data_IF_956400183765
#
_entry.id   IF_956400183765
#
_cell.length_a   1.000
_cell.length_b   1.000
_cell.length_c   1.000
_cell.angle_alpha   90.00
_cell.angle_beta   90.00
_cell.angle_gamma   90.00
#
_symmetry.space_group_name_H-M   'P 1'
#
loop_
_entity.id
_entity.type
_entity.pdbx_description
1 polymer ?
#
# COMPACT_ATOMS: atom_id res chain seq x y z
N UNK A 1 -16.09 -21.74 0.35
CA UNK A 1 -15.54 -22.59 -0.30
C UNK A 1 -13.92 -23.06 0.12
N UNK A 2 -14.27 -24.19 0.43
CA UNK A 2 -13.10 -24.73 1.47
C UNK A 2 -11.79 -25.34 0.20
N UNK A 3 -11.18 -25.07 -0.27
CA UNK A 3 -10.09 -25.12 -0.96
C UNK A 3 -8.84 -26.10 -0.33
N UNK A 4 -9.20 -27.63 -0.90
CA UNK A 4 -8.08 -28.92 -0.17
C UNK A 4 -6.53 -28.57 -1.40
N UNK A 5 -5.48 -28.81 -0.31
CA UNK A 5 -4.59 -28.23 -1.07
C UNK A 5 -4.17 -29.46 -2.04
N UNK A 6 -4.26 -30.87 -1.80
CA UNK A 6 -4.09 -32.10 -2.29
C UNK A 6 -5.04 -32.81 -2.31
N UNK A 7 -6.11 -33.14 -2.54
CA UNK A 7 -7.41 -33.85 -2.94
C UNK A 7 -6.84 -35.50 -3.61
N UNK A 8 -6.28 -35.32 -4.03
CA UNK A 8 -5.58 -36.56 -4.90
C UNK A 8 -4.93 -37.46 -3.85
N UNK A 9 -4.40 -37.07 -2.20
CA UNK A 9 -4.13 -37.99 -1.02
C UNK A 9 -4.24 -39.09 -0.68
N UNK A 10 -6.38 -38.97 -0.77
CA UNK A 10 -7.37 -39.40 -0.69
C UNK A 10 -7.42 -40.50 -1.61
N UNK A 11 -7.33 -40.08 -2.49
CA UNK A 11 -7.17 -41.44 -3.38
C UNK A 11 -6.28 -42.52 -3.70
N UNK A 12 -4.99 -42.12 -3.23
CA UNK A 12 -3.79 -43.22 -3.17
C UNK A 12 -4.14 -44.06 -1.52
N UNK A 13 -4.50 -43.56 -0.94
CA UNK A 13 -4.70 -44.39 0.15
C UNK A 13 -5.65 -45.75 0.12
N UNK A 14 -6.31 -45.59 -0.80
CA UNK A 14 -7.31 -46.95 -0.83
C UNK A 14 -6.20 -47.75 -1.89
N UNK A 15 -5.53 -47.46 -3.19
CA UNK A 15 -4.56 -48.61 -3.53
C UNK A 15 -3.56 -49.28 -2.85
N UNK A 16 -3.27 -48.64 -1.38
CA UNK A 16 -2.21 -48.53 -0.29
C UNK A 16 -2.19 -49.57 0.12
N UNK A 17 -3.59 -49.22 0.92
CA UNK A 17 -4.45 -50.17 1.53
C UNK A 17 -5.05 -51.49 0.68
N UNK A 18 -5.09 -51.71 -0.29
CA UNK A 18 -5.76 -52.61 -1.22
C UNK A 18 -4.49 -53.56 -1.73
N UNK A 19 -3.16 -52.76 -1.54
CA UNK A 19 -1.81 -53.29 -1.84
C UNK A 19 -1.05 -54.40 -0.54
N UNK A 20 -1.19 -53.53 0.55
CA UNK A 20 -1.25 -54.11 1.78
C UNK A 20 -2.03 -55.28 1.98
N UNK A 21 -3.06 -55.20 1.79
CA UNK A 21 -3.78 -56.62 1.85
C UNK A 21 -3.85 -57.64 1.11
N UNK A 22 -3.28 -57.06 0.00
CA UNK A 22 -2.76 -58.53 -0.90
C UNK A 22 -1.62 -58.86 -0.47
N UNK A 23 -0.82 -57.72 -0.19
CA UNK A 23 0.45 -58.46 0.38
C UNK A 23 0.52 -59.07 1.53
N UNK A 24 -0.46 -59.43 2.50
CA UNK A 24 -1.07 -60.46 3.54
C UNK A 24 -1.68 -61.56 3.32
N UNK A 25 -2.02 -61.58 1.46
CA UNK A 25 -2.20 -62.79 1.15
C UNK A 25 -1.31 -64.15 0.99
N UNK A 26 -1.04 -65.41 1.98
CA UNK A 26 -0.62 -66.52 2.36
C UNK A 26 -0.02 -66.56 0.74
N UNK A 27 1.34 -66.73 0.06
CA UNK A 27 1.39 -67.20 -1.04
C UNK A 27 1.06 -68.57 -1.49
N UNK A 28 -0.19 -69.40 -2.21
CA UNK A 28 -0.63 -70.46 -2.10
C UNK A 28 0.44 -71.11 -2.82
N UNK A 29 1.82 -71.32 -2.18
CA UNK A 29 2.73 -72.40 -2.76
C UNK A 29 2.77 -73.60 -3.31
N UNK A 30 2.11 -73.18 -4.41
CA UNK A 30 2.19 -74.82 -5.05
C UNK A 30 3.47 -75.52 -5.09
N UNK A 31 3.68 -76.45 -4.07
CA UNK A 31 4.68 -77.40 -4.03
C UNK A 31 4.07 -78.76 -4.81
N UNK A 32 5.15 -78.68 -6.18
CA UNK A 32 4.84 -79.96 -7.11
C UNK A 32 5.33 -81.19 -5.88
N UNK A 33 4.45 -82.34 -5.90
CA UNK A 33 4.74 -82.90 -5.22
C UNK A 33 4.87 -84.48 -5.90
N UNK A 34 6.12 -84.84 -6.41
CA UNK A 34 5.96 -86.17 -7.30
C UNK A 34 5.08 -87.74 -6.98
N UNK A 35 4.49 -87.48 -6.44
CA UNK A 35 3.75 -88.83 -5.80
C UNK A 35 2.02 -88.05 -5.87
N UNK A 36 1.44 -88.45 -7.12
CA UNK A 36 -0.13 -88.69 -6.65
C UNK A 36 -0.36 -89.55 -6.51
N UNK A 37 -0.24 -90.25 -6.10
CA UNK A 37 -0.66 -91.79 -5.39
C UNK A 37 -0.93 -91.48 -4.24
N UNK A 38 -0.37 -90.93 -3.23
CA UNK A 38 -0.62 -90.79 -1.73
C UNK A 38 -2.16 -89.80 -1.93
N UNK A 39 -2.03 -89.06 -2.56
CA UNK A 39 -3.61 -88.21 -2.88
C UNK A 39 -4.64 -88.77 -3.71
N UNK A 40 -4.79 -89.63 -3.76
CA UNK A 40 -5.84 -90.32 -4.61
C UNK A 40 -7.07 -90.94 -3.30
N UNK A 41 -6.33 -91.55 -2.45
CA UNK A 41 -6.86 -92.52 -1.27
C UNK A 41 -7.36 -91.56 -0.02
N UNK A 42 -7.24 -89.82 -0.05
CA UNK A 42 -7.41 -89.05 1.23
C UNK A 42 -8.96 -88.82 1.02
N UNK A 43 -9.87 -88.79 1.41
CA UNK A 43 -11.32 -88.67 1.86
C UNK A 43 -11.09 -87.07 1.54
N UNK A 44 -11.21 -86.03 0.78
CA UNK A 44 -11.44 -84.91 0.75
C UNK A 44 -12.29 -84.41 2.14
N UNK A 45 -12.00 -84.43 3.16
CA UNK A 45 -12.63 -84.10 4.64
C UNK A 45 -13.42 -82.90 4.17
N UNK A 46 -15.23 -82.67 3.88
CA UNK A 46 -15.89 -81.61 3.77
C UNK A 46 -15.39 -80.53 5.01
N UNK A 47 -15.34 -81.09 5.81
CA UNK A 47 -14.98 -80.01 7.10
C UNK A 47 -13.37 -79.13 6.66
N UNK A 48 -12.54 -79.73 6.26
CA UNK A 48 -11.46 -78.85 5.62
C UNK A 48 -11.75 -77.80 4.73
N UNK A 49 -12.47 -78.11 3.78
CA UNK A 49 -12.43 -77.12 2.95
C UNK A 49 -13.88 -76.20 3.51
N UNK A 50 -14.74 -76.30 4.33
CA UNK A 50 -15.73 -75.41 4.94
C UNK A 50 -14.85 -74.73 6.01
N UNK A 51 -13.61 -75.38 6.48
CA UNK A 51 -12.78 -74.56 7.68
C UNK A 51 -12.14 -73.11 6.70
N UNK A 52 -12.05 -72.87 5.49
CA UNK A 52 -11.81 -71.86 4.75
C UNK A 52 -12.61 -70.78 4.78
N UNK A 53 -12.54 -70.55 5.59
CA UNK A 53 -13.65 -69.43 6.80
C UNK A 53 -12.64 -68.28 5.71
N UNK A 54 -13.54 -67.02 5.15
CA UNK A 54 -13.42 -66.13 5.09
C UNK A 54 -12.24 -65.79 5.95
N UNK A 55 -11.19 -65.42 6.02
CA UNK A 55 -10.52 -64.59 6.65
C UNK A 55 -11.17 -63.08 6.80
N UNK A 56 -11.90 -62.77 8.09
CA UNK A 56 -12.59 -61.70 8.44
C UNK A 56 -10.96 -60.54 8.82
N UNK A 57 -11.20 -59.48 7.58
CA UNK A 57 -10.00 -58.49 8.13
C UNK A 57 -9.47 -58.18 9.55
N UNK A 58 -8.54 -58.57 9.66
CA UNK A 58 -7.80 -58.69 11.06
C UNK A 58 -8.50 -57.01 11.43
N UNK A 59 -8.98 -57.14 13.03
CA UNK A 59 -9.13 -55.54 13.52
C UNK A 59 -8.07 -54.41 13.25
N UNK A 60 -7.00 -54.97 12.58
CA UNK A 60 -5.24 -54.07 12.57
C UNK A 60 -5.25 -53.46 11.25
N UNK A 61 -5.94 -54.20 10.18
CA UNK A 61 -6.25 -53.06 8.97
C UNK A 61 -7.36 -52.48 9.00
N UNK A 62 -8.37 -52.57 9.54
CA UNK A 62 -9.51 -51.78 9.42
C UNK A 62 -8.39 -50.22 10.92
N UNK A 63 -7.75 -50.79 11.23
CA UNK A 63 -7.09 -49.53 12.29
C UNK A 63 -6.01 -49.24 11.12
N UNK A 64 -5.35 -49.57 10.58
CA UNK A 64 -4.55 -49.03 9.26
C UNK A 64 -4.58 -48.34 8.24
N UNK A 65 -6.75 -48.73 8.01
CA UNK A 65 -7.31 -47.73 7.27
C UNK A 65 -8.04 -46.67 8.12
N UNK A 66 -7.87 -46.49 9.30
CA UNK A 66 -8.45 -45.41 9.98
C UNK A 66 -7.35 -44.52 10.22
N UNK A 67 -5.84 -44.85 10.49
CA UNK A 67 -4.41 -44.06 10.71
C UNK A 67 -4.25 -43.17 9.11
N UNK A 68 -4.35 -43.89 8.22
CA UNK A 68 -4.20 -43.70 6.53
C UNK A 68 -5.52 -42.51 6.32
N UNK A 69 -6.56 -42.78 6.94
CA UNK A 69 -8.02 -41.32 6.73
C UNK A 69 -7.62 -40.48 7.79
N UNK A 70 -6.70 -40.78 8.86
CA UNK A 70 -6.73 -39.40 9.89
C UNK A 70 -5.24 -38.48 9.27
N UNK A 71 -4.21 -39.51 8.53
CA UNK A 71 -2.92 -39.07 7.82
C UNK A 71 -3.45 -38.38 6.63
N UNK A 72 -4.42 -39.01 5.81
CA UNK A 72 -5.26 -37.96 4.94
C UNK A 72 -5.62 -36.55 4.98
N UNK A 73 -6.50 -36.91 6.06
CA UNK A 73 -7.84 -35.82 6.80
C UNK A 73 -6.24 -34.77 6.77
N UNK A 74 -5.00 -35.42 8.06
CA UNK A 74 -4.44 -34.25 8.47
C UNK A 74 -3.58 -33.50 7.37
N UNK A 75 -3.12 -34.32 6.40
CA UNK A 75 -2.72 -33.57 5.18
C UNK A 75 -3.18 -32.80 4.48
N UNK A 76 -4.98 -32.83 4.72
CA UNK A 76 -6.11 -32.06 3.74
C UNK A 76 -6.06 -31.20 5.00
N UNK A 77 -5.93 -30.88 6.14
CA UNK A 77 -6.31 -29.61 6.56
C UNK A 77 -6.44 -28.27 5.64
N UNK A 78 -6.90 -27.88 5.81
CA UNK A 78 -7.32 -26.48 5.29
C UNK A 78 -6.56 -25.76 5.55
N UNK A 79 -5.41 -25.18 4.43
CA UNK A 79 -4.41 -24.23 4.45
C UNK A 79 -4.92 -22.71 5.13
N UNK A 80 -4.38 -22.58 5.84
CA UNK A 80 -4.70 -21.03 6.96
C UNK A 80 -4.26 -20.11 5.71
N UNK A 81 -5.48 -19.34 5.28
CA UNK A 81 -5.14 -18.49 4.47
C UNK A 81 -3.94 -17.27 4.61
N UNK A 82 -3.54 -17.38 3.29
CA UNK A 82 -1.61 -16.16 3.90
C UNK A 82 -2.20 -14.87 4.56
N UNK A 83 -1.86 -14.35 5.72
CA UNK A 83 -2.32 -13.51 6.38
C UNK A 83 -1.67 -12.37 5.60
N UNK A 84 -1.11 -12.21 4.45
CA UNK A 84 -0.48 -11.21 3.21
C UNK A 84 -1.96 -11.07 2.57
N UNK A 85 -3.07 -9.67 2.18
CA UNK A 85 -3.83 -8.81 1.84
C UNK A 85 -3.25 -9.49 -0.17
N UNK A 86 -4.19 -10.18 -0.47
CA UNK A 86 -4.76 -10.51 -2.01
C UNK A 86 -3.77 -9.55 -2.94
N UNK A 87 -4.28 -7.96 -2.62
CA UNK A 87 -4.10 -6.88 -3.88
C UNK A 87 -3.27 -5.69 -2.47
N UNK A 88 -2.50 -4.77 -3.45
CA UNK A 88 -2.61 -3.16 -2.68
C UNK A 88 -3.10 -2.15 -3.49
N UNK A 89 -3.91 -1.13 -2.90
CA UNK A 89 -4.17 0.03 -3.73
C UNK A 89 -3.16 1.31 -2.90
N UNK A 90 -2.67 1.86 -3.72
CA UNK A 90 -2.41 3.06 -3.08
C UNK A 90 -2.82 4.15 -3.92
N UNK A 91 -3.38 4.84 -3.01
CA UNK A 91 -3.61 6.18 -3.30
C UNK A 91 -2.98 7.53 -3.22
N UNK A 92 -2.83 8.24 -4.22
CA UNK A 92 -1.89 9.60 -3.93
C UNK A 92 -2.49 10.29 -3.33
N UNK A 93 -1.98 10.88 -1.90
CA UNK A 93 -3.02 11.77 -1.32
C UNK A 93 -1.91 13.42 -1.18
N UNK A 94 -0.80 13.39 -2.41
CA UNK A 94 -0.45 14.55 -2.47
C UNK A 94 -1.01 15.77 -2.45
N UNK A 95 -0.78 17.25 -2.24
CA UNK A 95 -1.09 18.72 -2.85
C UNK A 95 -1.58 18.84 -3.92
N UNK A 96 -1.25 17.66 -4.95
CA UNK A 96 -0.94 18.25 -6.58
C UNK A 96 -2.91 17.87 -6.63
N UNK A 97 -2.98 16.55 -5.40
CA UNK A 97 -4.04 15.97 -5.39
C UNK A 97 -5.53 16.52 -4.90
N UNK A 98 -5.20 17.78 -4.78
CA UNK A 98 -6.42 19.02 -4.27
C UNK A 98 -6.91 19.46 -5.34
N UNK A 99 -6.01 19.41 -6.35
CA UNK A 99 -6.39 20.45 -7.90
C UNK A 99 -7.66 20.27 -8.47
N UNK A 100 -8.21 20.98 -8.63
CA UNK A 100 -9.56 21.02 -9.44
C UNK A 100 -9.63 20.45 -10.97
N UNK A 101 -10.66 19.75 -11.39
CA UNK A 101 -10.87 19.52 -12.95
C UNK A 101 -12.32 19.41 -13.30
N UNK A 102 -12.61 20.50 -13.60
CA UNK A 102 -14.26 20.67 -13.25
C UNK A 102 -14.80 20.70 -12.23
N UNK A 103 -15.62 20.13 -11.85
CA UNK A 103 -16.82 20.02 -10.89
C UNK A 103 -15.89 19.05 -9.82
N UNK A 104 -15.10 18.50 -10.05
CA UNK A 104 -14.49 17.44 -8.65
C UNK A 104 -12.88 18.00 -9.00
N UNK A 105 -12.35 17.72 -7.62
CA UNK A 105 -11.10 17.45 -7.25
C UNK A 105 -10.23 15.86 -8.00
N UNK A 106 -8.77 16.26 -8.12
CA UNK A 106 -8.37 14.90 -8.49
C UNK A 106 -8.52 14.07 -7.41
N UNK A 107 -8.13 13.90 -6.11
CA UNK A 107 -8.74 13.51 -4.58
C UNK A 107 -10.19 12.45 -5.20
N UNK A 108 -11.22 13.36 -4.87
CA UNK A 108 -12.64 13.03 -5.40
C UNK A 108 -12.58 11.95 -6.89
N UNK A 109 -12.11 12.52 -7.69
CA UNK A 109 -12.27 11.36 -9.08
C UNK A 109 -10.87 9.78 -8.71
N UNK A 110 -10.09 10.23 -7.96
CA UNK A 110 -9.47 8.86 -7.31
C UNK A 110 -9.85 8.05 -6.73
N UNK A 111 -10.79 8.87 -5.42
CA UNK A 111 -11.79 7.86 -4.69
C UNK A 111 -12.46 6.96 -5.43
N UNK A 112 -13.13 7.54 -6.40
CA UNK A 112 -14.50 7.18 -7.43
C UNK A 112 -13.41 5.92 -8.06
N UNK A 113 -12.35 6.12 -8.66
CA UNK A 113 -11.60 5.07 -9.46
C UNK A 113 -11.39 4.05 -8.51
N UNK A 114 -10.64 4.26 -7.22
CA UNK A 114 -10.28 3.66 -5.92
C UNK A 114 -11.40 2.42 -5.63
N UNK A 115 -12.82 2.80 -5.31
CA UNK A 115 -13.86 2.03 -5.45
C UNK A 115 -14.16 1.29 -6.70
N UNK A 116 -13.96 1.52 -7.67
CA UNK A 116 -14.44 1.05 -8.89
C UNK A 116 -13.39 -0.22 -8.61
N UNK A 117 -12.18 -0.26 -8.97
CA UNK A 117 -11.14 -1.05 -8.78
C UNK A 117 -11.12 -2.01 -7.97
N UNK A 118 -11.67 -1.27 -6.64
CA UNK A 118 -11.98 -2.50 -5.70
C UNK A 118 -13.09 -3.23 -5.73
N UNK A 119 -14.42 -2.58 -6.21
CA UNK A 119 -15.35 -3.34 -7.06
C UNK A 119 -15.29 -4.48 -8.22
N UNK A 120 -14.43 -4.34 -8.63
CA UNK A 120 -14.04 -5.39 -9.59
C UNK A 120 -12.61 -6.83 -8.88
N UNK A 121 -12.73 -6.38 -7.98
CA UNK A 121 -11.81 -7.58 -7.07
C UNK A 121 -12.35 -8.19 -6.72
N UNK A 122 -11.83 -9.97 -6.58
CA UNK A 122 -12.89 -11.27 -5.85
C UNK A 122 -13.04 -11.32 -4.61
N UNK A 123 -14.36 -10.97 -4.59
CA UNK A 123 -15.63 -10.88 -3.21
C UNK A 123 -15.24 -11.75 -2.28
N UNK A 124 -14.70 -10.86 -0.79
CA UNK A 124 -13.99 -11.18 0.27
C UNK A 124 -12.53 -11.29 0.20
N UNK A 125 -11.98 -10.74 -0.76
CA UNK A 125 -10.63 -10.92 -0.95
C UNK A 125 -9.72 -9.54 0.18
N UNK A 126 -9.15 -9.73 1.03
CA UNK A 126 -8.28 -8.69 1.76
C UNK A 126 -7.60 -7.74 0.70
N UNK A 127 -7.57 -6.57 0.84
CA UNK A 127 -6.69 -5.38 0.37
C UNK A 127 -6.06 -4.63 0.88
N UNK A 128 -4.85 -4.30 1.31
CA UNK A 128 -4.41 -3.19 1.85
C UNK A 128 -4.65 -1.66 1.15
N UNK A 129 -5.17 -0.84 1.76
CA UNK A 129 -4.83 0.74 1.09
C UNK A 129 -3.76 1.04 1.60
N UNK A 130 -3.09 1.53 0.70
CA UNK A 130 -2.31 2.45 1.37
C UNK A 130 -2.19 4.13 0.80
N UNK A 131 -1.83 4.77 1.72
CA UNK A 131 -1.64 6.24 1.39
C UNK A 131 -0.11 7.04 1.38
N UNK A 132 -0.19 7.39 -0.12
CA UNK A 132 1.20 8.12 -0.50
C UNK A 132 0.73 9.26 -0.17
N UNK A 133 0.80 10.20 1.05
CA UNK A 133 1.92 11.30 1.40
C UNK A 133 3.22 11.53 1.17
N UNK A 134 3.12 12.26 2.28
CA UNK A 134 4.50 12.60 3.09
C UNK A 134 5.36 11.56 3.17
N UNK A 135 4.97 10.09 3.90
CA UNK A 135 5.21 9.23 4.11
C UNK A 135 4.27 8.10 3.56
N UNK A 136 4.12 7.11 3.12
CA UNK A 136 3.15 6.13 2.67
C UNK A 136 3.23 5.44 4.12
N UNK A 137 1.80 5.28 4.26
CA UNK A 137 1.23 4.94 5.11
C UNK A 137 0.18 3.37 4.80
N UNK A 138 0.13 2.78 5.54
CA UNK A 138 -0.84 1.80 4.88
C UNK A 138 -1.95 2.00 6.43
N UNK A 139 -3.22 2.36 5.31
CA UNK A 139 -4.46 3.47 6.46
C UNK A 139 -5.21 2.13 6.56
N UNK A 140 -5.82 1.04 5.88
CA UNK A 140 -6.43 0.42 6.34
C UNK A 140 -6.51 -1.23 5.49
N UNK A 141 -6.74 -2.43 6.20
CA UNK A 141 -6.51 -3.95 5.41
C UNK A 141 -8.40 -3.37 5.41
N UNK A 142 -8.50 -3.91 3.84
CA UNK A 142 -10.22 -4.22 4.25
C UNK A 142 -10.47 -5.29 3.39
N UNK A 143 -11.71 -5.71 3.15
CA UNK A 143 -12.15 -6.66 2.54
C UNK A 143 -13.05 -6.43 1.28
N UNK A 144 -12.96 -6.76 0.53
CA UNK A 144 -13.37 -6.56 -0.81
C UNK A 144 -15.01 -6.89 -0.89
N UNK A 145 -15.75 -5.77 -1.55
CA UNK A 145 -17.43 -5.53 -1.35
C UNK A 145 -17.92 -5.19 -0.04
N UNK A 146 -17.00 -5.13 0.97
CA UNK A 146 -17.72 -4.79 2.33
C UNK A 146 -17.98 -3.60 2.15
N UNK A 147 -18.93 -2.82 3.42
CA UNK A 147 -19.12 -1.17 3.38
C UNK A 147 -17.96 -0.37 3.80
N UNK A 148 -17.52 -1.32 5.02
CA UNK A 148 -16.36 -0.34 5.30
C UNK A 148 -15.21 -0.38 4.80
N UNK A 149 -15.01 -1.09 3.08
CA UNK A 149 -14.13 -0.72 2.08
C UNK A 149 -13.87 0.43 1.81
N UNK A 150 -15.65 1.59 1.19
CA UNK A 150 -15.81 2.38 0.71
C UNK A 150 -15.48 3.37 1.17
N UNK A 151 -15.54 3.37 3.10
CA UNK A 151 -15.66 4.29 4.09
C UNK A 151 -14.30 4.46 3.79
N UNK A 152 -13.67 3.57 3.99
CA UNK A 152 -12.01 3.38 3.84
C UNK A 152 -11.88 4.33 3.24
N UNK A 153 -11.51 4.32 1.96
CA UNK A 153 -10.99 4.80 0.85
C UNK A 153 -12.06 6.31 0.89
N UNK A 154 -12.94 6.98 1.66
CA UNK A 154 -13.69 8.38 1.72
C UNK A 154 -12.71 8.99 2.28
N UNK A 155 -12.22 8.23 3.44
CA UNK A 155 -11.49 9.15 4.92
C UNK A 155 -10.12 9.38 4.69
N UNK A 156 -9.80 9.45 2.89
CA UNK A 156 -8.24 9.46 2.55
C UNK A 156 -8.42 10.85 1.80
N UNK A 157 -7.78 11.88 2.14
CA UNK A 157 -7.65 13.32 2.08
C UNK A 157 -6.83 13.95 1.18
N UNK A 158 -6.67 14.53 0.51
CA UNK A 158 -5.11 14.80 -0.27
C UNK A 158 -4.45 16.19 1.29
N UNK A 159 -3.34 16.24 1.44
CA UNK A 159 -2.25 16.63 2.29
C UNK A 159 -1.53 18.08 1.49
N UNK A 160 -1.70 18.98 2.57
CA UNK A 160 -0.27 20.00 2.57
C UNK A 160 1.25 19.52 1.75
N UNK A 161 1.39 18.14 1.35
CA UNK A 161 2.98 17.89 1.57
C UNK A 161 3.06 17.25 0.07
N UNK A 162 4.48 17.33 -0.61
CA UNK A 162 4.22 16.37 -1.87
C UNK A 162 4.58 14.63 -1.17
N UNK A 163 3.67 13.95 -2.65
CA UNK A 163 3.78 12.68 -2.22
C UNK A 163 4.60 11.55 -2.40
N UNK A 164 5.21 10.40 -1.35
CA UNK A 164 6.10 10.03 -2.06
C UNK A 164 6.12 8.22 -2.38
N UNK A 165 5.53 8.70 -3.84
CA UNK A 165 4.80 7.13 -4.36
C UNK A 165 6.04 6.02 -4.27
N UNK A 166 7.19 6.05 -4.52
CA UNK A 166 8.01 4.80 -4.51
C UNK A 166 8.40 4.16 -3.24
N UNK A 167 8.11 5.18 -2.19
CA UNK A 167 8.35 4.33 -1.03
C UNK A 167 6.49 3.48 -0.60
N UNK A 168 5.41 3.86 -0.92
CA UNK A 168 4.24 3.56 -0.99
C UNK A 168 4.13 2.37 -1.82
N UNK A 169 4.84 2.19 -3.05
CA UNK A 169 4.91 0.50 -3.96
C UNK A 169 6.19 0.05 -3.18
N UNK A 170 7.30 0.19 -2.68
CA UNK A 170 7.86 -0.42 -1.32
C UNK A 170 7.13 -0.69 -0.45
N UNK A 171 6.51 -0.45 -0.07
CA UNK A 171 5.28 -1.15 1.27
C UNK A 171 4.32 -1.59 0.69
N UNK A 172 3.35 -1.50 -0.17
CA UNK A 172 2.47 -2.56 -0.89
C UNK A 172 3.03 -3.85 -1.15
N UNK A 173 4.88 -3.91 -1.78
CA UNK A 173 5.07 -5.31 -2.25
C UNK A 173 5.57 -5.98 -0.83
N UNK A 174 5.58 -5.00 0.45
CA UNK A 174 5.68 -5.79 1.62
C UNK A 174 4.51 -6.69 1.94
N UNK A 175 3.70 -6.16 1.88
CA UNK A 175 2.00 -6.41 2.30
C UNK A 175 1.47 -7.53 1.30
N UNK A 176 1.36 -7.29 -0.11
CA UNK A 176 1.24 -8.15 -1.30
C UNK A 176 2.48 -8.85 -1.71
N UNK A 177 2.04 -10.08 -1.93
CA UNK A 177 2.75 -10.69 -3.10
C UNK A 177 2.08 -10.32 -4.63
N UNK A 178 0.92 -10.00 -4.67
CA UNK A 178 -0.47 -9.91 -5.79
C UNK A 178 -0.71 -8.54 -6.20
N UNK A 179 -1.31 -8.14 -7.05
CA UNK A 179 -1.61 -6.60 -7.76
C UNK A 179 -1.46 -5.92 -6.51
N UNK A 180 -0.89 -4.82 -7.63
CA UNK A 180 -1.08 -3.24 -6.80
C UNK A 180 -1.24 -2.93 -8.32
N UNK A 181 -2.39 -1.71 -7.43
CA UNK A 181 -2.89 -0.67 -8.13
C UNK A 181 -2.37 0.70 -7.45
N UNK A 182 -1.87 1.72 -8.80
CA UNK A 182 -1.34 3.15 -8.07
C UNK A 182 -2.52 4.10 -8.71
N UNK A 183 -3.25 4.37 -8.16
CA UNK A 183 -3.71 5.72 -8.66
C UNK A 183 -3.23 7.17 -8.15
N UNK A 184 -2.97 7.87 -9.12
CA UNK A 184 -2.25 9.26 -8.70
C UNK A 184 -2.38 10.36 -10.16
N UNK A 185 -1.46 11.55 -9.77
CA UNK A 185 -1.48 12.15 -11.05
C UNK A 185 -0.81 12.16 -11.68
N UNK A 186 0.08 11.54 -11.32
CA UNK A 186 1.57 11.72 -12.50
C UNK A 186 1.32 10.38 -13.20
N UNK A 187 2.33 10.64 -14.48
CA UNK A 187 2.18 9.69 -15.17
C UNK A 187 2.81 8.40 -15.13
N UNK A 188 2.19 7.70 -15.78
CA UNK A 188 3.24 6.20 -15.78
C UNK A 188 4.49 6.44 -16.04
N UNK A 189 5.54 6.12 -15.15
CA UNK A 189 7.07 5.59 -15.55
C UNK A 189 7.14 4.51 -16.72
N UNK A 190 8.19 5.06 -17.67
CA UNK A 190 8.77 4.24 -18.65
C UNK A 190 8.98 2.41 -18.40
N UNK A 191 8.96 2.43 -17.30
CA UNK A 191 8.99 1.02 -17.14
C UNK A 191 8.32 0.50 -15.65
N UNK A 192 7.19 -0.23 -16.22
CA UNK A 192 6.09 -0.79 -14.95
C UNK A 192 6.07 -2.33 -15.17
N UNK A 193 6.59 -2.78 -13.70
CA UNK A 193 6.48 -4.18 -13.43
C UNK A 193 4.79 -4.38 -13.81
N UNK A 194 4.57 -5.98 -14.53
CA UNK A 194 3.34 -6.16 -14.66
C UNK A 194 2.52 -7.03 -13.39
N UNK A 195 2.91 -6.49 -12.22
CA UNK A 195 2.22 -6.79 -11.16
C UNK A 195 1.38 -4.97 -10.56
N UNK A 196 1.97 -4.68 -11.29
CA UNK A 196 1.64 -3.18 -10.83
C UNK A 196 0.61 -2.36 -12.04
N UNK A 197 -0.63 -1.87 -11.98
CA UNK A 197 -1.93 -1.55 -12.14
C UNK A 197 -1.79 0.15 -12.11
N UNK A 198 -1.13 0.73 -13.12
CA UNK A 198 -1.18 2.34 -12.91
C UNK A 198 -2.24 3.13 -13.87
N UNK A 199 -3.26 3.63 -12.95
CA UNK A 199 -4.16 4.81 -13.28
C UNK A 199 -3.85 6.36 -13.02
N UNK A 200 -3.27 6.95 -13.95
CA UNK A 200 -3.30 8.48 -14.02
C UNK A 200 -5.33 8.93 -13.58
N UNK A 201 -4.87 10.32 -13.03
CA UNK A 201 -6.44 11.54 -12.37
C UNK A 201 -5.50 12.50 -13.02
N UNK A 202 -6.97 13.64 -13.57
CA UNK A 202 -6.37 14.48 -14.26
C UNK A 202 -5.54 14.91 -15.44
N UNK A 203 -5.19 16.04 -15.70
CA UNK A 203 -4.05 16.19 -17.01
C UNK A 203 -3.82 17.59 -15.98
N UNK A 204 -2.59 17.88 -17.02
CA UNK A 204 -2.17 19.16 -16.97
C UNK A 204 -2.81 20.80 -16.43
N UNK A 205 -2.89 21.19 -15.46
CA UNK A 205 -3.84 22.22 -15.02
C UNK A 205 -2.23 23.48 -14.77
N UNK A 206 -3.37 24.61 -15.31
CA UNK A 206 -1.97 25.85 -15.00
C UNK A 206 -2.18 25.92 -13.21
N UNK A 207 -1.19 26.52 -12.66
CA UNK A 207 -1.10 26.91 -11.39
C UNK A 207 -0.13 28.26 -11.10
N UNK A 208 -0.37 29.43 -9.47
CA UNK A 208 0.54 29.94 -9.59
C UNK A 208 0.70 29.72 -8.26
N UNK A 209 2.28 29.43 -7.24
CA UNK A 209 2.00 29.38 -6.15
C UNK A 209 2.70 30.35 -5.47
N UNK A 210 2.81 30.71 -3.80
CA UNK A 210 3.90 30.97 -3.08
C UNK A 210 4.82 29.82 -2.73
N UNK A 211 5.80 29.84 -3.58
CA UNK A 211 6.78 28.51 -3.49
C UNK A 211 7.98 28.85 -2.06
N UNK A 212 8.21 30.32 -2.10
CA UNK A 212 8.31 30.42 -0.64
C UNK A 212 8.24 31.35 0.30
N UNK A 213 8.29 31.36 1.70
CA UNK A 213 8.39 32.82 2.80
C UNK A 213 9.60 32.22 3.65
N UNK A 214 10.16 33.09 3.52
CA UNK A 214 11.16 32.88 5.19
C UNK A 214 11.78 34.35 4.96
N UNK A 215 11.82 34.35 6.71
CA UNK A 215 12.70 35.69 7.08
C UNK A 215 13.99 35.97 6.70
N UNK A 216 14.70 37.49 6.72
CA UNK A 216 15.94 37.50 6.39
C UNK A 216 16.67 37.71 7.66
N UNK A 217 17.91 37.72 7.41
CA UNK A 217 18.77 38.06 9.28
C UNK A 217 18.77 39.44 9.35
N UNK A 218 17.94 40.28 8.29
CA UNK A 218 17.69 41.78 8.47
C UNK A 218 16.93 42.06 9.24
N UNK A 219 16.25 40.72 9.60
CA UNK A 219 14.50 40.99 10.28
C UNK A 219 13.15 41.31 9.18
N UNK A 220 13.89 41.40 8.26
CA UNK A 220 12.56 40.87 7.15
C UNK A 220 12.26 40.19 6.03
N UNK A 221 11.76 39.56 5.41
CA UNK A 221 11.29 38.19 4.90
C UNK A 221 11.52 38.08 3.20
N UNK A 222 11.52 37.45 2.47
CA UNK A 222 11.32 37.05 1.09
C UNK A 222 10.33 36.24 0.74
N UNK A 223 9.47 36.42 0.15
CA UNK A 223 8.33 35.56 -0.64
C UNK A 223 8.69 35.16 -1.82
N UNK A 224 8.40 33.99 -2.74
CA UNK A 224 8.97 34.05 -4.15
C UNK A 224 7.62 32.99 -4.27
N UNK A 225 6.73 33.55 -5.56
CA UNK A 225 6.01 33.10 -6.07
C UNK A 225 6.25 32.62 -7.75
N UNK A 226 5.70 31.54 -7.76
CA UNK A 226 6.08 30.54 -8.80
C UNK A 226 4.68 30.38 -9.65
N UNK A 227 4.80 30.34 -11.65
CA UNK A 227 3.82 30.40 -12.19
C UNK A 227 4.37 28.91 -13.01
N UNK A 228 3.69 27.80 -12.76
CA UNK A 228 3.52 26.56 -12.91
C UNK A 228 3.07 26.51 -14.30
N UNK A 229 2.10 27.84 -15.01
CA UNK A 229 1.39 27.50 -16.38
C UNK A 229 1.85 27.66 -17.35
N UNK A 230 1.33 27.23 -18.65
CA UNK A 230 1.91 28.23 -19.84
C UNK A 230 1.86 29.10 -20.31
N UNK A 231 0.82 30.01 -19.38
CA UNK A 231 0.71 31.35 -19.89
C UNK A 231 0.82 32.33 -18.75
N UNK A 232 1.07 33.44 -19.53
CA UNK A 232 0.81 34.73 -17.80
C UNK A 232 0.01 35.04 -17.56
N UNK A 233 -0.06 35.46 -16.72
CA UNK A 233 -1.09 35.73 -15.11
C UNK A 233 -1.02 36.84 -14.24
N UNK A 234 -2.30 37.71 -13.69
CA UNK A 234 -2.52 38.98 -13.18
C UNK A 234 -2.05 37.99 -11.84
N UNK A 235 -1.29 38.48 -11.15
CA UNK A 235 -1.55 37.88 -9.58
C UNK A 235 -1.71 39.06 -8.42
N UNK A 236 -2.33 39.15 -7.66
CA UNK A 236 -1.92 39.82 -6.39
C UNK A 236 -1.13 39.14 -5.04
N UNK A 237 -0.28 39.66 -4.52
CA UNK A 237 0.73 39.38 -3.35
C UNK A 237 -0.19 40.24 -1.93
N UNK A 238 -0.80 39.85 -1.22
CA UNK A 238 -0.95 40.60 0.11
C UNK A 238 -0.15 39.35 1.54
N UNK A 239 0.41 40.61 1.62
CA UNK A 239 1.05 40.44 3.13
C UNK A 239 0.72 41.06 4.60
N UNK A 240 0.78 40.29 5.31
CA UNK A 240 0.02 40.32 6.63
C UNK A 240 0.81 40.43 7.92
N UNK A 241 1.19 41.14 8.67
CA UNK A 241 2.33 41.31 9.98
C UNK A 241 1.73 42.06 11.08
N UNK A 242 0.63 42.11 10.73
CA UNK A 242 0.10 42.66 12.25
C UNK A 242 -0.67 43.96 12.26
N UNK A 243 -0.39 44.43 10.92
CA UNK A 243 -0.82 46.37 10.52
C UNK A 243 -1.92 46.01 9.03
N UNK A 244 -2.37 46.82 8.70
CA UNK A 244 -3.11 46.47 7.10
C UNK A 244 -2.44 46.05 6.38
N UNK A 245 -2.85 45.20 5.56
CA UNK A 245 -2.18 44.34 4.39
C UNK A 245 -1.72 44.93 3.41
N UNK A 246 -0.44 45.09 3.35
CA UNK A 246 0.58 45.36 1.89
C UNK A 246 -0.25 44.41 0.82
N UNK A 247 -0.72 44.47 -0.31
CA UNK A 247 -1.18 44.75 -1.78
C UNK A 247 -0.38 44.74 -2.47
N UNK A 248 0.51 43.83 -3.49
CA UNK A 248 1.53 44.02 -4.66
C UNK A 248 0.68 43.21 -6.01
N UNK A 249 0.11 43.96 -6.76
CA UNK A 249 -0.49 43.56 -8.05
C UNK A 249 0.81 43.26 -8.84
N UNK A 250 0.81 42.33 -9.86
CA UNK A 250 1.73 42.13 -10.86
C UNK A 250 1.61 40.98 -11.84
N UNK A 251 2.34 41.21 -13.03
CA UNK A 251 2.02 39.89 -13.77
C UNK A 251 3.18 39.12 -13.47
N UNK A 252 2.86 37.76 -13.89
CA UNK A 252 4.08 36.60 -14.42
C UNK A 252 4.21 35.78 -14.85
N UNK A 253 5.17 36.09 -15.68
CA UNK A 253 5.30 35.42 -17.24
C UNK A 253 5.01 33.19 -17.02
N UNK A 254 4.98 33.01 -18.00
CA UNK A 254 4.54 31.44 -18.11
C UNK A 254 6.55 30.56 -17.36
N UNK A 255 6.72 29.96 -16.39
CA UNK A 255 7.58 29.51 -15.97
C UNK A 255 8.66 30.43 -15.24
N UNK A 256 8.00 31.37 -14.68
CA UNK A 256 8.42 32.61 -14.29
C UNK A 256 8.56 32.36 -12.65
N UNK A 257 9.72 32.11 -11.83
CA UNK A 257 9.55 33.03 -10.70
C UNK A 257 10.13 34.54 -10.11
N UNK A 258 9.30 34.85 -9.21
CA UNK A 258 9.03 35.76 -8.82
C UNK A 258 9.32 35.93 -7.38
N UNK A 259 10.46 37.04 -7.16
CA UNK A 259 10.61 37.40 -5.56
C UNK A 259 10.09 38.81 -5.07
N UNK A 260 9.56 38.54 -3.96
CA UNK A 260 9.27 39.77 -3.47
C UNK A 260 10.18 40.02 -1.83
N UNK A 261 10.24 41.44 -1.78
CA UNK A 261 11.38 41.63 -0.82
C UNK A 261 10.49 42.00 0.27
N UNK A 262 10.37 42.15 1.37
CA UNK A 262 9.68 42.59 2.69
C UNK A 262 10.31 43.38 3.66
N UNK A 263 10.52 43.94 3.71
CA UNK A 263 11.18 44.96 4.51
C UNK A 263 10.25 44.78 6.17
N UNK A 264 12.01 44.94 7.18
CA UNK A 264 11.63 44.42 8.38
C UNK A 264 9.99 45.23 9.29
N UNK A 265 9.23 44.16 9.97
CA UNK A 265 8.28 44.27 10.95
C UNK A 265 8.29 44.60 12.11
N UNK A 266 7.54 45.23 13.11
CA UNK A 266 7.24 44.59 14.38
C UNK A 266 7.11 43.68 14.68
N UNK A 267 6.37 42.81 14.02
CA UNK A 267 5.89 41.49 14.13
C UNK A 267 6.99 40.67 13.66
N UNK A 268 6.16 39.35 14.90
CA UNK A 268 7.27 37.96 14.59
C UNK A 268 6.85 37.21 13.77
N UNK A 269 5.47 36.99 12.92
CA UNK A 269 5.04 35.84 12.48
C UNK A 269 4.12 36.83 11.07
N UNK A 270 4.68 36.40 9.79
CA UNK A 270 4.21 36.99 8.46
C UNK A 270 3.21 36.10 7.88
N UNK A 271 2.24 36.49 7.08
CA UNK A 271 1.32 36.06 6.71
C UNK A 271 1.09 36.35 5.11
N UNK A 272 1.52 35.71 4.20
CA UNK A 272 1.26 36.15 2.52
C UNK A 272 -0.08 35.18 2.42
N UNK A 273 -0.85 35.64 1.55
CA UNK A 273 -1.99 35.43 0.92
C UNK A 273 -1.98 35.92 -0.83
N UNK A 274 -1.96 34.78 -1.75
CA UNK A 274 -1.81 35.03 -3.33
C UNK A 274 -3.17 34.96 -3.86
N UNK A 275 -3.82 35.70 -5.01
CA UNK A 275 -5.01 35.49 -5.06
C UNK A 275 -4.68 35.75 -6.97
N UNK A 276 -4.97 35.14 -7.19
CA UNK A 276 -4.78 34.41 -9.30
C UNK A 276 -5.73 35.09 -10.29
N UNK A 277 -5.69 35.50 -11.14
CA UNK A 277 -7.16 36.08 -12.10
C UNK A 277 -8.46 35.81 -11.45
N UNK A 278 -8.72 36.62 -9.78
CA UNK A 278 -9.79 36.56 -9.51
C UNK A 278 -9.99 35.50 -8.50
N UNK A 279 -9.56 34.62 -8.39
CA UNK A 279 -9.70 33.04 -8.11
C UNK A 279 -9.91 31.93 -9.31
N UNK A 280 -10.51 32.31 -10.36
CA UNK A 280 -10.07 31.98 -11.84
C UNK A 280 -9.27 31.48 -12.43
N UNK A 281 -8.56 30.37 -12.00
CA UNK A 281 -7.07 30.11 -12.67
C UNK A 281 -6.38 29.81 -12.34
N UNK A 282 -6.40 29.39 -10.86
CA UNK A 282 -5.38 28.75 -10.13
C UNK A 282 -5.74 27.27 -9.62
N UNK A 283 -5.07 26.10 -9.84
CA UNK A 283 -5.77 25.01 -10.06
C UNK A 283 -5.83 24.03 -8.42
N UNK A 284 -4.67 24.81 -7.58
CA UNK A 284 -4.42 24.71 -5.98
C UNK A 284 -4.76 25.32 -5.14
N UNK A 285 -5.54 25.72 -4.50
CA UNK A 285 -5.48 26.81 -3.86
C UNK A 285 -5.30 26.63 -2.18
N UNK A 286 -4.69 25.81 -2.09
CA UNK A 286 -3.94 25.27 -0.90
C UNK A 286 -2.63 26.00 -0.85
N UNK A 287 -1.58 26.20 -1.86
CA UNK A 287 -0.40 27.09 -1.86
C UNK A 287 -0.37 28.35 -2.08
N UNK A 288 -1.46 28.85 -2.04
CA UNK A 288 -2.13 30.56 -1.94
C UNK A 288 -1.74 31.18 -0.75
N UNK A 289 -1.55 30.36 0.15
CA UNK A 289 -1.34 31.07 1.84
C UNK A 289 0.16 30.21 2.24
N UNK A 290 0.71 30.85 2.85
CA UNK A 290 1.95 30.35 3.74
C UNK A 290 2.19 31.78 4.93
N UNK A 291 2.91 30.91 6.20
CA UNK A 291 3.14 31.51 7.03
C UNK A 291 4.69 31.38 7.33
N UNK A 292 5.46 32.27 7.34
CA UNK A 292 6.68 32.38 8.34
C UNK A 292 7.03 32.78 9.39
N UNK A 293 7.59 32.55 10.77
CA UNK A 293 8.07 33.13 11.65
C UNK A 293 9.57 33.70 11.13
N UNK A 294 9.47 35.01 11.57
CA UNK A 294 11.10 36.03 11.72
C UNK A 294 11.68 35.58 13.08
N UNK A 295 12.53 35.42 12.87
CA UNK A 295 13.64 35.53 13.70
C UNK A 295 14.30 36.95 13.56
N UNK A 296 14.02 37.18 14.96
CA UNK A 296 15.09 38.59 15.22
C UNK A 296 16.03 38.14 15.34
N UNK A 297 17.46 38.40 14.69
CA UNK A 297 18.85 38.31 15.54
C UNK A 297 18.79 39.76 16.67
N UNK A 298 18.45 38.94 18.07
CA UNK A 298 19.14 40.00 19.22
C UNK A 298 20.51 40.02 18.98
N UNK A 299 20.66 41.42 18.50
CA UNK A 299 22.06 41.64 18.68
C UNK A 299 22.13 41.99 19.96
N UNK A 300 23.05 40.62 20.56
CA UNK A 300 23.65 41.05 22.35
C UNK A 300 24.41 41.98 22.03
N UNK A 301 24.61 42.91 22.66
CA UNK A 301 25.19 43.98 23.35
C UNK A 301 26.17 43.32 24.42
N UNK A 302 27.03 42.52 24.33
CA UNK A 302 28.11 41.93 25.55
C UNK A 302 28.89 42.34 25.74
N UNK A 303 28.79 43.32 27.19
CA UNK A 303 29.97 43.87 28.11
C UNK A 303 30.60 42.70 28.22
N UNK A 304 31.67 42.90 28.07
CA UNK A 304 32.92 42.01 28.64
C UNK A 304 33.70 42.90 29.94
N UNK A 305 33.66 42.50 30.69
CA UNK A 305 34.15 43.21 32.26
C UNK A 305 35.36 41.89 32.70
N UNK A 306 36.83 42.67 32.68
CA UNK A 306 37.47 41.81 32.85
C UNK A 306 38.93 42.58 33.23
N UNK A 307 39.72 42.43 34.11
CA UNK A 307 40.91 42.73 34.05
C UNK A 307 42.28 42.37 33.44
N UNK A 308 42.23 41.54 32.76
CA UNK A 308 42.84 40.25 32.01
C UNK A 308 43.23 41.33 30.71
N UNK A 309 44.35 41.49 30.27
CA UNK A 309 45.03 42.11 29.15
C UNK A 309 44.37 41.24 27.62
N UNK A 310 44.40 40.12 28.15
CA UNK A 310 43.36 39.18 27.07
C UNK A 310 42.81 39.70 26.41
N UNK A 311 41.37 39.78 27.05
CA UNK A 311 40.50 40.54 26.76
C UNK A 311 40.32 41.53 25.49
N UNK A 312 41.15 42.64 25.51
CA UNK A 312 41.83 43.49 25.24
C UNK A 312 42.25 43.59 23.56
N UNK A 313 43.15 42.35 23.43
CA UNK A 313 43.38 41.48 22.30
C UNK A 313 42.45 40.83 21.33
N UNK A 314 41.87 40.28 21.84
CA UNK A 314 40.61 39.22 21.14
C UNK A 314 39.30 40.28 20.32
N UNK A 315 39.48 41.66 20.63
CA UNK A 315 38.49 42.74 20.55
C UNK A 315 39.19 43.47 18.65
N UNK A 316 40.18 43.36 18.26
CA UNK A 316 40.91 43.90 16.86
C UNK A 316 40.58 42.72 16.15
#
# INVERSE_FOLDING_TARGET
MIAFSHPWALLLALPAAWLLWRARRPDVETREVGNVFLWLDSPLDPRAAAQAGRPLPPWLVWLQAAVLVLVAAAISWPSRPDPRPAAALILDVSMSMSARTGDASRIESARAAAKQWLSAQPRRSAVSVIAAGARAVEAEVVEAGSPGAADAIDRLDATDASGELADAIALARRRTSGRVAVITDLPAPATIDRTVEWRQIGGPADNVAITNLAGTEEGGAIAEVTNFGAAARRASLAIDGGAAPRREQFEIGPAEVRAFLIEPGPDRTLSATLTVDGNSGNAISRDDRRSAEIRRVKRLNVVLIGDQPMIAAALR
#
